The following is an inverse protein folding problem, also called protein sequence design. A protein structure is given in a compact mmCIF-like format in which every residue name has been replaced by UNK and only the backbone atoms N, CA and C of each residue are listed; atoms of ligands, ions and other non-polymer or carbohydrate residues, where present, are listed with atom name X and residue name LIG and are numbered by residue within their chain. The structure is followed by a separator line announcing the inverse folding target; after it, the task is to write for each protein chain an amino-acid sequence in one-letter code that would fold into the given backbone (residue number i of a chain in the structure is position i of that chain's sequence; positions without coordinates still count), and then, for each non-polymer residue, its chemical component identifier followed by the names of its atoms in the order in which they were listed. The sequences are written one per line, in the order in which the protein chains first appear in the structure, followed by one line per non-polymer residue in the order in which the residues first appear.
data_IF_532197903315
#
_entry.id   IF_532197903315
#
_cell.length_a   1.000
_cell.length_b   1.000
_cell.length_c   1.000
_cell.angle_alpha   90.00
_cell.angle_beta   90.00
_cell.angle_gamma   90.00
#
_symmetry.space_group_name_H-M   'P 1'
#
loop_
_entity.id
_entity.type
_entity.pdbx_description
1 polymer ?
#
# COMPACT_ATOMS: atom_id res chain seq x y z
N UNK A 1 6.16 45.62 16.29
CA UNK A 1 7.06 44.80 15.49
C UNK A 1 7.08 43.01 15.51
N UNK A 2 6.86 42.91 14.10
CA UNK A 2 6.75 41.87 13.36
C UNK A 2 7.58 40.68 13.45
N UNK A 3 8.01 39.98 14.01
CA UNK A 3 9.12 38.92 14.14
C UNK A 3 9.30 38.50 12.86
N UNK A 4 10.75 38.58 12.19
CA UNK A 4 11.31 37.87 11.13
C UNK A 4 10.93 37.18 10.65
N UNK A 5 10.69 36.05 11.08
CA UNK A 5 10.06 34.37 10.94
C UNK A 5 8.55 34.82 10.70
N UNK A 6 7.57 35.64 11.17
CA UNK A 6 6.10 35.44 10.92
C UNK A 6 6.15 36.34 9.22
N UNK A 7 7.80 37.29 8.75
CA UNK A 7 7.37 37.64 7.39
C UNK A 7 8.08 36.87 6.58
N UNK A 8 8.78 36.06 6.97
CA UNK A 8 9.39 35.09 6.19
C UNK A 8 8.59 33.83 5.86
N UNK A 9 7.72 33.32 6.76
CA UNK A 9 6.21 32.25 6.54
C UNK A 9 5.51 32.48 5.89
N UNK A 10 5.13 34.02 5.56
CA UNK A 10 3.88 34.35 5.01
C UNK A 10 4.45 34.57 3.77
N UNK A 11 5.68 35.33 3.35
CA UNK A 11 6.26 35.08 1.92
C UNK A 11 6.29 34.01 1.50
N UNK A 12 7.12 32.79 2.18
CA UNK A 12 6.96 31.72 1.67
C UNK A 12 5.85 31.01 1.24
N UNK A 13 4.51 31.01 1.72
CA UNK A 13 2.89 30.65 1.39
C UNK A 13 2.61 31.57 0.21
N UNK A 14 3.14 32.42 0.52
CA UNK A 14 2.46 33.43 -0.85
C UNK A 14 3.33 33.44 -2.17
N UNK A 15 5.00 32.60 -2.16
CA UNK A 15 5.30 32.54 -3.41
C UNK A 15 5.18 31.12 -4.50
N UNK A 16 4.43 30.16 -3.49
CA UNK A 16 4.03 28.41 -4.04
C UNK A 16 2.67 28.10 -3.49
N UNK A 17 1.57 29.26 -3.96
CA UNK A 17 0.00 28.56 -3.37
C UNK A 17 0.06 26.90 -4.29
N UNK A 18 0.40 26.06 -3.81
CA UNK A 18 -0.66 25.06 -3.67
C UNK A 18 -1.23 24.73 -2.78
N UNK A 19 -2.86 24.87 -2.93
CA UNK A 19 -3.93 24.01 -1.87
C UNK A 19 -3.26 22.65 -2.08
N UNK A 20 -3.22 22.46 -0.18
CA UNK A 20 -2.80 20.91 -0.15
C UNK A 20 -3.68 20.02 0.37
N UNK A 21 -4.21 19.65 -0.73
CA UNK A 21 -5.16 18.90 -1.63
C UNK A 21 -4.99 17.56 -0.84
N UNK A 22 -5.21 17.15 -0.08
CA UNK A 22 -5.29 15.46 0.76
C UNK A 22 -5.15 14.47 0.03
N UNK A 23 -4.27 14.29 -1.02
CA UNK A 23 -4.31 12.30 -0.98
C UNK A 23 -3.27 11.58 -0.74
N UNK A 24 -2.89 12.33 0.79
CA UNK A 24 -2.06 11.03 1.62
C UNK A 24 -2.69 10.89 3.04
N UNK A 25 -4.25 11.08 2.83
CA UNK A 25 -4.66 11.07 4.82
C UNK A 25 -4.32 9.76 5.31
N UNK A 26 -3.45 9.83 6.72
CA UNK A 26 -3.90 8.82 7.83
C UNK A 26 -5.49 8.15 7.85
N UNK A 27 -5.52 7.09 8.42
CA UNK A 27 -7.13 7.00 8.23
C UNK A 27 -7.42 7.20 9.43
N UNK A 28 -8.47 7.89 9.73
CA UNK A 28 -9.43 7.84 11.48
C UNK A 28 -9.85 6.47 11.88
N UNK A 29 -9.08 6.35 13.04
CA UNK A 29 -9.16 5.22 13.97
C UNK A 29 -10.39 5.85 14.93
N UNK A 30 -11.69 4.91 14.25
CA UNK A 30 -13.07 4.91 15.19
C UNK A 30 -13.64 3.63 15.34
N UNK A 31 -12.97 3.11 16.25
CA UNK A 31 -13.66 1.70 16.70
C UNK A 31 -15.13 1.64 17.56
N UNK A 32 -15.96 0.52 17.23
CA UNK A 32 -17.25 0.40 17.87
C UNK A 32 -18.76 0.07 17.03
N UNK A 33 -18.69 0.09 15.88
CA UNK A 33 -19.71 -0.25 14.97
C UNK A 33 -19.18 -1.46 13.94
N UNK A 34 -19.97 -2.43 13.60
CA UNK A 34 -19.95 -3.26 12.35
C UNK A 34 -20.15 -2.34 11.31
N UNK A 35 -18.61 -2.38 10.61
CA UNK A 35 -18.35 -1.52 9.95
C UNK A 35 -19.54 -1.99 8.91
N UNK A 36 -19.05 -1.18 7.49
CA UNK A 36 -20.64 -1.92 6.15
C UNK A 36 -19.45 -2.78 5.48
N UNK A 37 -18.02 -2.50 5.42
CA UNK A 37 -17.19 -4.14 5.36
C UNK A 37 -17.61 -5.42 5.85
N UNK A 38 -17.14 -5.09 7.21
CA UNK A 38 -18.48 -6.68 7.77
C UNK A 38 -19.01 -7.02 7.43
N UNK A 39 -19.93 -6.18 7.33
CA UNK A 39 -21.76 -6.60 6.71
C UNK A 39 -21.56 -7.48 5.49
N UNK A 40 -20.39 -6.99 4.57
CA UNK A 40 -20.76 -7.95 3.31
C UNK A 40 -19.62 -8.99 3.82
N UNK A 41 -18.79 -9.49 4.28
CA UNK A 41 -18.55 -10.35 5.24
C UNK A 41 -19.20 -11.54 5.52
N UNK A 42 -20.46 -10.90 5.99
CA UNK A 42 -21.38 -11.74 6.78
C UNK A 42 -22.06 -12.17 5.79
N UNK A 43 -22.43 -10.86 5.10
CA UNK A 43 -23.46 -11.71 3.71
C UNK A 43 -22.88 -12.92 2.62
N UNK A 44 -21.65 -12.61 2.37
CA UNK A 44 -21.00 -13.74 1.26
C UNK A 44 -20.83 -15.17 2.45
N UNK A 45 -21.00 -15.19 3.69
CA UNK A 45 -20.78 -16.37 4.72
C UNK A 45 -22.08 -16.73 4.43
N UNK A 46 -23.01 -16.02 4.85
CA UNK A 46 -24.68 -16.36 5.07
C UNK A 46 -24.89 -17.25 3.42
N UNK A 47 -24.58 -16.64 1.96
CA UNK A 47 -24.50 -17.34 0.91
C UNK A 47 -23.98 -18.16 0.74
N UNK A 48 -22.56 -18.69 1.51
CA UNK A 48 -22.05 -19.80 1.30
C UNK A 48 -22.74 -21.07 2.53
N UNK A 49 -23.62 -20.54 2.95
CA UNK A 49 -24.86 -21.63 4.24
C UNK A 49 -24.01 -21.63 5.46
N UNK A 50 -22.84 -20.52 6.00
CA UNK A 50 -22.86 -20.88 7.18
C UNK A 50 -23.49 -20.03 8.04
N UNK A 51 -24.00 -20.83 8.66
CA UNK A 51 -25.43 -20.20 10.37
C UNK A 51 -24.28 -19.51 11.22
N UNK A 52 -25.40 -18.87 12.56
CA UNK A 52 -24.57 -17.59 13.07
C UNK A 52 -23.22 -18.24 14.02
N UNK A 53 -23.63 -19.85 14.26
CA UNK A 53 -23.17 -20.92 15.19
C UNK A 53 -21.71 -20.93 14.24
N UNK A 54 -21.21 -20.46 12.90
CA UNK A 54 -20.19 -20.76 11.97
C UNK A 54 -20.23 -22.21 11.60
N UNK A 55 -21.15 -22.73 11.90
CA UNK A 55 -21.45 -23.98 11.19
C UNK A 55 -21.81 -24.02 9.51
N UNK A 56 -20.98 -24.48 8.43
CA UNK A 56 -21.58 -25.16 7.29
C UNK A 56 -22.83 -26.15 7.33
N UNK A 57 -23.55 -25.50 6.53
CA UNK A 57 -24.62 -26.42 6.09
C UNK A 57 -25.07 -26.57 4.99
N UNK A 58 -25.45 -28.46 4.30
CA UNK A 58 -25.48 -27.84 3.15
C UNK A 58 -26.43 -27.35 1.71
N UNK A 59 -27.46 -26.62 2.75
CA UNK A 59 -28.27 -25.48 1.47
C UNK A 59 -27.60 -23.87 1.26
N UNK A 60 -26.67 -24.09 0.44
CA UNK A 60 -26.02 -22.65 -0.10
C UNK A 60 -27.31 -21.90 -0.13
N UNK A 61 -27.84 -20.23 0.09
CA UNK A 61 -28.79 -19.75 0.16
C UNK A 61 -28.09 -19.06 -0.86
N UNK A 62 -29.16 -18.86 -1.99
CA UNK A 62 -28.84 -18.07 -3.55
C UNK A 62 -29.41 -16.37 -2.99
N UNK A 63 -28.66 -15.28 -2.74
CA UNK A 63 -28.89 -14.18 -3.01
C UNK A 63 -30.30 -13.61 -3.66
N UNK A 64 -30.81 -12.96 -3.49
CA UNK A 64 -31.57 -12.48 -4.41
C UNK A 64 -30.95 -11.03 -5.42
N UNK A 65 -31.60 -10.31 -6.48
CA UNK A 65 -30.30 -9.60 -6.85
C UNK A 65 -30.59 -8.25 -6.01
N UNK A 66 -31.75 -8.30 -5.19
CA UNK A 66 -31.53 -7.05 -4.77
C UNK A 66 -30.46 -6.88 -3.26
N UNK A 67 -30.10 -8.12 -2.80
CA UNK A 67 -29.15 -8.13 -2.24
C UNK A 67 -27.33 -8.18 -2.24
N UNK A 68 -27.75 -8.83 -4.03
CA UNK A 68 -26.38 -8.83 -4.44
C UNK A 68 -26.36 -6.95 -5.43
N UNK A 69 -27.19 -5.90 -5.42
CA UNK A 69 -26.82 -4.89 -5.73
C UNK A 69 -26.08 -4.38 -4.24
N UNK A 70 -26.96 -4.45 -3.36
CA UNK A 70 -26.72 -4.02 -1.86
C UNK A 70 -25.26 -3.77 -1.83
N UNK A 71 -24.97 -5.38 -1.79
CA UNK A 71 -23.73 -5.56 -1.28
C UNK A 71 -22.66 -5.18 -2.50
N UNK A 72 -23.02 -5.34 -3.66
CA UNK A 72 -21.75 -4.31 -4.49
C UNK A 72 -21.96 -3.11 -4.26
N UNK A 73 -22.85 -2.17 -4.06
CA UNK A 73 -22.97 -0.66 -3.52
C UNK A 73 -21.96 -0.45 -2.39
N UNK A 74 -21.83 -1.39 -1.50
CA UNK A 74 -21.23 -1.53 -0.14
C UNK A 74 -20.01 -1.52 -0.13
N UNK A 75 -19.72 -2.82 -1.49
CA UNK A 75 -18.05 -3.24 -1.40
C UNK A 75 -17.50 -1.01 -2.25
N UNK A 76 -18.50 -0.72 -3.11
CA UNK A 76 -17.66 0.42 -3.64
C UNK A 76 -17.65 1.18 -2.82
N UNK A 77 -18.35 1.82 -1.98
CA UNK A 77 -18.52 2.91 -0.98
C UNK A 77 -17.02 2.19 0.07
N UNK A 78 -16.59 1.13 0.03
CA UNK A 78 -15.56 0.58 1.13
C UNK A 78 -14.35 0.58 0.30
N UNK A 79 -14.16 1.33 -1.12
CA UNK A 79 -13.07 1.12 -1.91
C UNK A 79 -13.13 0.05 -3.03
N UNK A 80 -13.49 -0.60 -3.52
CA UNK A 80 -13.42 -1.57 -4.09
C UNK A 80 -14.57 -1.08 -5.70
N UNK A 81 -13.70 -1.74 -6.57
CA UNK A 81 -14.29 -1.10 -8.19
C UNK A 81 -15.37 -2.48 -8.82
N UNK A 82 -14.91 -3.32 -8.23
CA UNK A 82 -15.22 -4.67 -8.61
C UNK A 82 -15.59 -6.17 -8.18
N UNK A 83 -14.73 -5.86 -6.78
CA UNK A 83 -14.69 -7.34 -5.70
C UNK A 83 -14.60 -8.49 -5.96
N UNK A 84 -14.00 -8.86 -7.57
CA UNK A 84 -14.09 -10.14 -8.28
C UNK A 84 -14.30 -11.30 -7.23
N UNK A 85 -12.84 -11.23 -6.24
CA UNK A 85 -12.35 -12.28 -5.50
C UNK A 85 -12.55 -11.82 -4.27
N UNK A 86 -13.45 -11.40 -3.74
CA UNK A 86 -13.17 -11.34 -2.59
C UNK A 86 -14.31 -11.82 -2.17
N UNK A 87 -15.43 -12.21 -2.37
CA UNK A 87 -16.02 -13.73 -1.93
C UNK A 87 -15.58 -14.51 -1.66
N UNK A 88 -14.37 -15.30 -2.44
CA UNK A 88 -13.87 -16.17 -2.31
C UNK A 88 -12.73 -16.53 -1.58
N UNK A 89 -12.20 -15.01 -1.11
CA UNK A 89 -11.03 -14.62 -0.54
C UNK A 89 -11.97 -15.10 1.21
N UNK A 90 -13.21 -14.22 1.50
CA UNK A 90 -13.97 -14.56 2.71
C UNK A 90 -14.08 -15.92 2.89
N UNK A 91 -14.92 -17.02 2.09
CA UNK A 91 -14.64 -18.07 2.17
C UNK A 91 -14.02 -19.02 2.47
N UNK A 92 -12.84 -18.66 1.56
CA UNK A 92 -11.60 -19.54 1.85
C UNK A 92 -11.02 -19.38 3.39
N UNK A 93 -10.48 -17.81 3.88
CA UNK A 93 -9.97 -17.33 5.20
C UNK A 93 -10.91 -18.11 5.99
N UNK A 94 -12.23 -17.92 6.13
CA UNK A 94 -13.09 -18.45 7.07
C UNK A 94 -12.91 -20.01 7.88
N UNK A 95 -12.69 -20.91 5.84
CA UNK A 95 -12.60 -22.06 6.02
C UNK A 95 -11.33 -22.40 7.18
N UNK A 96 -10.59 -21.80 6.68
CA UNK A 96 -9.52 -22.11 7.84
C UNK A 96 -9.02 -21.83 9.00
N UNK A 97 -9.65 -20.50 9.02
CA UNK A 97 -9.78 -20.39 10.53
C UNK A 97 -10.89 -20.94 11.25
N UNK A 98 -11.41 -21.72 10.85
CA UNK A 98 -12.36 -22.44 11.73
C UNK A 98 -12.08 -23.86 11.74
N UNK A 99 -11.06 -24.22 11.00
CA UNK A 99 -10.09 -25.54 11.45
C UNK A 99 -9.39 -25.42 12.83
N UNK A 100 -8.96 -23.94 12.55
CA UNK A 100 -8.15 -23.55 14.16
C UNK A 100 -8.76 -23.30 15.43
N UNK A 101 -9.91 -22.73 14.95
CA UNK A 101 -10.98 -22.10 15.85
C UNK A 101 -12.36 -22.88 15.75
N UNK A 102 -12.45 -24.04 16.43
CA UNK A 102 -13.88 -24.68 16.27
C UNK A 102 -15.44 -23.60 16.70
N UNK A 103 -15.16 -22.94 17.47
CA UNK A 103 -15.88 -22.03 18.42
C UNK A 103 -15.82 -20.60 17.09
N UNK A 104 -15.17 -21.01 16.09
CA UNK A 104 -15.67 -18.84 15.63
C UNK A 104 -16.73 -19.04 14.60
N UNK A 105 -17.19 -17.73 14.87
CA UNK A 105 -18.23 -17.26 14.27
C UNK A 105 -18.26 -16.43 13.73
N UNK A 106 -19.15 -15.62 12.34
CA UNK A 106 -19.08 -15.18 11.50
C UNK A 106 -18.73 -13.75 11.71
N UNK A 107 -19.53 -13.62 13.54
CA UNK A 107 -19.29 -11.89 13.62
C UNK A 107 -17.74 -11.84 14.23
N UNK A 108 -16.86 -12.75 14.92
CA UNK A 108 -15.77 -12.92 15.27
C UNK A 108 -14.90 -13.07 13.94
N UNK A 109 -15.26 -13.45 12.97
CA UNK A 109 -14.77 -13.81 11.54
C UNK A 109 -14.57 -12.20 11.31
N UNK A 110 -15.82 -12.02 10.88
CA UNK A 110 -15.76 -10.35 10.18
C UNK A 110 -14.77 -9.22 10.48
N UNK A 111 -14.72 -9.33 11.89
CA UNK A 111 -13.64 -8.21 12.90
C UNK A 111 -12.30 -8.83 12.36
N UNK A 112 -11.65 -9.90 12.39
CA UNK A 112 -10.15 -10.73 12.05
C UNK A 112 -10.22 -10.36 10.76
N UNK A 113 -11.22 -10.65 9.79
CA UNK A 113 -10.86 -10.89 8.35
C UNK A 113 -10.99 -8.82 8.05
N UNK A 114 -11.74 -8.29 8.51
CA UNK A 114 -11.22 -6.67 8.24
C UNK A 114 -10.05 -6.06 8.70
N UNK A 115 -9.87 -6.67 10.14
CA UNK A 115 -8.29 -6.40 10.61
C UNK A 115 -7.29 -6.53 10.09
N UNK A 116 -6.97 -7.88 9.51
CA UNK A 116 -5.91 -8.25 8.41
C UNK A 116 -6.51 -8.33 7.47
N UNK A 117 -7.31 -7.96 6.57
CA UNK A 117 -7.57 -7.66 5.37
C UNK A 117 -6.26 -6.97 4.02
N UNK A 118 -5.95 -7.69 2.76
CA UNK A 118 -4.74 -6.98 2.52
C UNK A 118 -4.85 -7.50 0.75
N UNK A 119 -5.13 -6.24 0.02
CA UNK A 119 -5.06 -7.24 -1.44
C UNK A 119 -4.30 -8.44 -2.27
N UNK A 120 -2.77 -8.25 -1.16
CA UNK A 120 -2.18 -9.60 -1.63
C UNK A 120 -2.69 -10.94 -1.24
N UNK A 121 -3.49 -10.94 -0.29
CA UNK A 121 -4.09 -11.84 -0.29
C UNK A 121 -5.28 -12.66 -1.29
N UNK A 122 -5.56 -11.63 -2.49
CA UNK A 122 -6.61 -12.00 -3.40
C UNK A 122 -5.36 -13.01 -4.96
N UNK A 123 -4.47 -12.32 -4.75
CA UNK A 123 -3.40 -13.20 -5.96
C UNK A 123 -3.86 -14.35 -6.20
N UNK A 124 -3.77 -15.51 -4.80
CA UNK A 124 -3.98 -17.00 -4.97
C UNK A 124 -4.81 -17.26 -5.69
N UNK A 125 -5.97 -15.98 -6.52
CA UNK A 125 -6.89 -16.69 -6.93
C UNK A 125 -6.76 -16.11 -8.29
N UNK A 126 -6.19 -15.47 -8.65
CA UNK A 126 -5.53 -15.01 -10.24
C UNK A 126 -5.44 -16.00 -10.84
N UNK A 127 -5.40 -15.83 -12.57
CA UNK A 127 -4.84 -16.91 -13.24
C UNK A 127 -2.82 -17.26 -13.32
N UNK A 128 -2.57 -18.08 -13.78
CA UNK A 128 -1.13 -18.62 -13.53
C UNK A 128 0.02 -16.89 -14.18
N UNK A 129 -0.93 -16.90 -15.11
CA UNK A 129 -0.15 -15.78 -15.95
C UNK A 129 0.33 -14.14 -15.29
N UNK A 130 -1.17 -13.71 -14.51
CA UNK A 130 -0.84 -12.80 -13.47
C UNK A 130 -0.50 -13.25 -12.68
N UNK A 131 -0.07 -14.30 -11.87
CA UNK A 131 0.57 -14.96 -10.72
C UNK A 131 2.52 -14.43 -11.33
N UNK A 132 2.63 -15.13 -11.95
CA UNK A 132 3.83 -15.08 -12.70
C UNK A 132 4.33 -13.05 -13.00
N UNK A 133 3.36 -12.95 -13.44
CA UNK A 133 3.80 -11.51 -13.88
C UNK A 133 3.52 -10.95 -12.37
N UNK A 134 3.04 -10.66 -11.39
CA UNK A 134 3.52 -10.31 -10.16
C UNK A 134 4.80 -11.06 -9.62
N UNK A 135 5.25 -11.86 -10.05
CA UNK A 135 6.59 -12.75 -9.47
C UNK A 135 7.47 -11.70 -10.36
N UNK A 136 7.49 -11.42 -11.44
CA UNK A 136 8.80 -10.73 -12.32
C UNK A 136 8.28 -8.99 -11.73
N UNK A 137 7.39 -8.37 -11.45
CA UNK A 137 6.78 -7.23 -11.41
C UNK A 137 7.64 -6.93 -10.37
N UNK A 138 7.68 -8.00 -8.92
CA UNK A 138 8.22 -8.03 -7.55
C UNK A 138 9.96 -8.02 -7.72
N UNK A 139 10.43 -8.93 -8.41
CA UNK A 139 11.73 -9.18 -8.72
C UNK A 139 12.15 -7.56 -9.45
N UNK A 140 11.43 -6.91 -10.30
CA UNK A 140 11.96 -5.63 -10.58
C UNK A 140 11.68 -4.85 -9.53
N UNK A 141 10.97 -4.43 -8.66
CA UNK A 141 10.87 -4.04 -8.06
C UNK A 141 12.06 -3.93 -6.37
N UNK A 142 12.79 -5.65 -6.63
CA UNK A 142 13.59 -5.70 -5.70
C UNK A 142 15.18 -5.38 -5.77
N UNK A 143 15.07 -5.56 -7.18
CA UNK A 143 16.66 -4.94 -8.23
C UNK A 143 16.74 -3.32 -7.82
N UNK A 144 15.33 -2.64 -8.46
CA UNK A 144 15.42 -1.20 -7.87
C UNK A 144 16.12 -0.96 -6.57
N UNK A 145 15.11 -1.58 -5.72
CA UNK A 145 15.08 -1.72 -4.34
C UNK A 145 17.01 -1.56 -3.93
N UNK A 146 17.16 -2.95 -4.33
CA UNK A 146 18.96 -2.60 -4.26
C UNK A 146 19.84 -1.60 -4.30
N UNK A 147 19.63 -1.44 -6.28
CA UNK A 147 20.16 -0.65 -6.53
C UNK A 147 20.00 0.55 -5.72
N UNK A 148 19.08 0.88 -5.02
CA UNK A 148 18.69 2.67 -4.37
C UNK A 148 19.96 2.34 -2.98
N UNK A 149 19.90 0.85 -2.65
CA UNK A 149 20.42 1.06 -1.44
C UNK A 149 21.71 0.96 -1.56
N UNK A 150 22.62 0.34 -3.31
CA UNK A 150 23.74 0.79 -3.59
C UNK A 150 23.81 2.39 -3.67
N UNK A 151 23.08 2.73 -3.93
CA UNK A 151 23.70 4.26 -4.44
C UNK A 151 23.98 4.87 -2.87
N UNK A 152 23.29 5.10 -2.00
CA UNK A 152 23.78 4.97 -1.04
C UNK A 152 24.61 5.02 0.07
N UNK A 153 24.94 3.57 -0.26
CA UNK A 153 26.26 2.94 -0.07
C UNK A 153 27.65 4.17 -0.36
N UNK A 154 27.20 5.21 -1.26
CA UNK A 154 28.25 5.83 -1.90
C UNK A 154 28.20 7.04 -1.02
N UNK A 155 27.08 7.48 -0.77
CA UNK A 155 26.51 8.80 -0.12
C UNK A 155 27.87 9.01 0.95
N UNK A 156 28.80 9.87 1.34
CA UNK A 156 29.56 11.00 2.32
C UNK A 156 28.38 11.02 3.44
N UNK A 157 26.96 11.92 3.12
CA UNK A 157 26.61 12.14 4.30
C UNK A 157 25.82 11.60 4.95
N UNK A 158 25.80 10.96 6.18
CA UNK A 158 25.21 10.07 6.53
C UNK A 158 23.49 10.22 6.59
N UNK A 159 22.88 11.67 6.52
CA UNK A 159 21.31 11.66 6.49
C UNK A 159 21.24 11.36 5.17
N UNK A 160 21.66 11.82 4.05
CA UNK A 160 21.13 11.25 2.83
C UNK A 160 21.32 9.00 2.58
N UNK A 161 21.84 8.62 3.76
CA UNK A 161 22.16 6.94 3.49
C UNK A 161 20.95 7.14 4.57
N UNK A 162 20.11 7.63 5.05
CA UNK A 162 18.67 7.57 6.16
C UNK A 162 17.69 6.42 5.00
N UNK A 163 17.37 5.44 4.96
CA UNK A 163 16.25 5.07 4.51
C UNK A 163 15.40 4.22 5.20
N UNK A 164 13.55 4.26 4.99
CA UNK A 164 12.69 4.25 5.45
C UNK A 164 11.50 2.84 5.03
N UNK A 165 11.78 2.10 5.47
CA UNK A 165 11.07 0.54 4.63
C UNK A 165 9.89 0.39 5.82
N UNK A 166 8.64 -0.05 4.89
CA UNK A 166 7.31 -0.89 5.45
C UNK A 166 6.97 -1.66 4.73
N UNK A 167 6.73 -2.74 5.33
CA UNK A 167 5.98 -4.05 4.92
C UNK A 167 4.59 -3.90 5.30
N UNK A 168 3.77 -3.27 4.69
CA UNK A 168 2.52 -3.23 4.88
C UNK A 168 1.60 -4.17 5.16
N UNK A 169 1.85 -5.61 4.55
CA UNK A 169 1.27 -6.84 4.82
C UNK A 169 1.13 -7.24 6.07
N UNK A 170 2.25 -7.14 6.85
CA UNK A 170 2.35 -7.53 8.06
C UNK A 170 1.74 -6.03 9.27
N UNK A 171 1.21 -5.27 8.80
CA UNK A 171 0.70 -4.47 9.44
C UNK A 171 -0.89 -3.97 9.73
N UNK A 172 -1.68 -4.38 10.90
CA UNK A 172 -2.64 -4.13 11.08
C UNK A 172 -3.64 -2.75 10.51
N UNK A 173 -3.85 -2.45 8.92
CA UNK A 173 -4.01 -1.27 8.31
C UNK A 173 -5.19 -1.66 7.35
N UNK A 174 -6.24 -1.85 7.92
CA UNK A 174 -7.24 -1.95 7.18
C UNK A 174 -7.54 -0.64 5.77
N UNK A 175 -7.12 0.39 6.09
CA UNK A 175 -7.22 1.84 4.92
C UNK A 175 -5.88 1.60 4.52
N UNK A 176 -4.90 0.98 4.05
CA UNK A 176 -3.94 0.97 3.58
C UNK A 176 -3.64 -0.27 2.77
N UNK A 177 -5.15 -1.20 1.85
CA UNK A 177 -5.06 -2.34 2.04
C UNK A 177 -4.53 -2.64 0.22
N UNK A 178 -4.18 -1.54 -0.11
CA UNK A 178 -3.60 -1.81 -1.39
C UNK A 178 -1.66 -1.58 -1.67
N UNK A 179 -1.10 -0.96 -0.57
CA UNK A 179 0.41 -1.15 -0.72
C UNK A 179 0.36 -2.05 0.08
N UNK A 180 1.95 -3.10 -1.05
CA UNK A 180 2.12 -3.74 -0.43
C UNK A 180 3.37 -3.72 0.39
N UNK A 181 4.40 -2.94 -0.05
CA UNK A 181 5.67 -2.00 0.58
C UNK A 181 6.06 -1.24 0.22
N UNK A 182 6.66 -0.41 0.85
CA UNK A 182 7.62 1.07 0.62
C UNK A 182 8.74 1.41 0.90
N UNK A 183 9.52 1.57 -0.02
CA UNK A 183 10.99 2.00 0.37
C UNK A 183 11.14 3.78 0.04
N UNK A 184 11.73 4.36 1.18
CA UNK A 184 11.84 5.78 0.89
C UNK A 184 13.53 6.34 1.19
N UNK A 185 13.79 7.08 0.43
CA UNK A 185 15.27 7.96 1.09
C UNK A 185 15.03 9.05 0.94
N UNK A 186 15.99 9.87 0.91
CA UNK A 186 16.10 11.38 1.11
C UNK A 186 16.04 12.09 -0.38
N UNK A 187 15.77 11.10 -1.61
CA UNK A 187 15.69 11.74 -3.28
C UNK A 187 15.17 11.49 -3.66
N UNK A 188 14.23 8.99 -3.48
CA UNK A 188 13.92 8.82 -4.04
C UNK A 188 12.76 8.06 -3.09
N UNK A 189 10.97 7.88 -3.52
CA UNK A 189 10.14 6.64 -3.55
C UNK A 189 9.89 6.22 -4.28
N UNK A 190 9.94 4.62 -4.19
CA UNK A 190 9.61 3.73 -4.83
C UNK A 190 8.65 2.64 -3.42
N UNK A 191 7.52 2.25 -4.28
CA UNK A 191 5.90 1.52 -3.54
C UNK A 191 5.98 0.31 -4.76
N UNK A 192 5.42 -0.59 -3.93
CA UNK A 192 4.69 -1.53 -4.37
C UNK A 192 3.58 -1.82 -4.27
N UNK A 193 2.58 -1.81 -5.10
CA UNK A 193 1.16 -1.70 -5.11
C UNK A 193 0.55 -2.88 -5.34
N UNK A 194 -0.86 -3.28 -4.79
CA UNK A 194 -1.33 -4.70 -5.18
C UNK A 194 -3.04 -4.06 -5.53
N UNK A 195 -3.59 -4.03 -6.23
CA UNK A 195 -4.97 -3.77 -6.85
C UNK A 195 -5.82 -4.74 -6.43
N UNK A 196 -7.58 -4.51 -6.66
CA UNK A 196 -8.08 -5.17 -5.99
C UNK A 196 -8.22 -6.33 -6.64
N UNK A 197 -7.77 -6.60 -8.14
CA UNK A 197 -8.04 -7.85 -8.92
C UNK A 197 -6.93 -8.35 -8.44
N UNK A 198 -5.55 -8.74 -7.61
CA UNK A 198 -4.38 -9.01 -7.49
C UNK A 198 -3.25 -8.96 -7.72
N UNK A 199 -3.33 -7.44 -8.73
CA UNK A 199 -1.97 -7.38 -9.84
C UNK A 199 -1.20 -6.85 -8.90
N UNK A 200 -0.32 -6.93 -9.13
CA UNK A 200 0.85 -6.06 -8.88
C UNK A 200 1.11 -4.49 -9.65
N UNK A 201 2.00 -3.64 -8.85
CA UNK A 201 2.55 -2.17 -9.74
C UNK A 201 3.23 -1.91 -9.04
N UNK A 202 4.38 -0.85 -9.33
CA UNK A 202 5.38 -0.29 -8.75
C UNK A 202 5.05 1.17 -9.27
N UNK A 203 4.72 1.89 -8.43
CA UNK A 203 4.80 3.50 -8.33
C UNK A 203 6.00 4.06 -7.88
N UNK A 204 6.27 5.08 -8.27
CA UNK A 204 7.66 5.87 -8.11
C UNK A 204 7.78 7.03 -7.76
N UNK A 205 9.14 7.85 -7.34
CA UNK A 205 9.21 9.32 -7.20
C UNK A 205 10.35 9.62 -7.23
N UNK A 206 10.80 10.51 -8.09
CA UNK A 206 12.69 10.83 -7.65
C UNK A 206 12.45 12.44 -7.26
N UNK A 207 12.64 12.89 -6.65
CA UNK A 207 12.92 14.53 -5.90
C UNK A 207 13.30 15.09 -7.33
N UNK A 208 12.81 16.39 -7.86
CA UNK A 208 13.53 17.04 -8.45
C UNK A 208 14.78 17.53 -8.33
N UNK A 209 14.98 17.98 -6.93
CA UNK A 209 16.30 18.43 -6.83
C UNK A 209 17.79 17.30 -6.13
N UNK A 210 17.26 15.95 -7.09
CA UNK A 210 18.06 14.85 -5.90
C UNK A 210 19.54 15.55 -6.56
N UNK A 211 19.61 15.84 -8.00
CA UNK A 211 21.23 15.86 -8.20
C UNK A 211 21.90 16.70 -7.31
N UNK A 212 21.38 17.75 -6.92
CA UNK A 212 21.81 18.55 -5.43
C UNK A 212 22.64 17.63 -4.67
N UNK A 213 21.46 16.53 -4.10
CA UNK A 213 21.80 15.49 -2.76
C UNK A 213 23.09 14.76 -3.70
N UNK A 214 22.48 13.79 -4.32
CA UNK A 214 23.61 12.65 -4.57
C UNK A 214 25.02 13.01 -5.95
N UNK A 215 25.18 14.33 -6.44
CA UNK A 215 26.00 14.49 -7.48
C UNK A 215 25.24 14.13 -9.11
N UNK A 216 25.68 15.24 -9.83
CA UNK A 216 25.64 14.82 -11.32
C UNK A 216 25.64 13.18 -11.54
N UNK A 217 27.02 12.76 -11.37
CA UNK A 217 27.29 11.12 -11.82
C UNK A 217 26.45 10.13 -11.31
N UNK A 218 25.75 9.90 -10.12
CA UNK A 218 25.00 8.96 -9.25
C UNK A 218 23.75 9.28 -9.91
N UNK A 219 23.12 10.75 -9.96
CA UNK A 219 21.98 10.58 -10.47
C UNK A 219 21.66 11.00 -12.17
N UNK A 220 22.70 10.87 -12.78
CA UNK A 220 22.54 10.50 -14.10
C UNK A 220 22.26 8.76 -14.31
N UNK A 221 23.19 7.59 -13.48
CA UNK A 221 23.30 6.51 -12.93
C UNK A 221 21.69 6.23 -12.42
N UNK A 222 21.23 6.89 -11.74
CA UNK A 222 19.66 6.79 -11.14
C UNK A 222 18.53 7.02 -12.36
N UNK A 223 18.97 7.93 -12.67
CA UNK A 223 17.74 8.08 -13.95
C UNK A 223 17.61 6.99 -15.08
N UNK A 224 19.34 6.84 -15.68
CA UNK A 224 19.29 5.73 -16.33
C UNK A 224 18.38 4.41 -15.82
N UNK A 225 18.87 4.29 -14.85
CA UNK A 225 17.92 2.86 -14.06
C UNK A 225 16.88 2.95 -13.84
N UNK A 226 15.75 4.23 -13.60
CA UNK A 226 14.81 4.49 -13.59
C UNK A 226 14.08 4.38 -15.33
N UNK A 227 14.56 5.00 -16.00
CA UNK A 227 14.19 5.24 -17.24
C UNK A 227 14.22 3.40 -17.92
N UNK A 228 15.45 2.61 -17.05
CA UNK A 228 15.08 1.12 -17.78
C UNK A 228 13.64 0.46 -17.35
N UNK A 229 13.64 1.05 -16.02
CA UNK A 229 12.28 0.12 -15.42
C UNK A 229 11.05 0.57 -16.09
N UNK A 230 11.37 1.89 -15.97
CA UNK A 230 10.09 2.76 -17.36
C UNK A 230 9.55 2.22 -18.98
N UNK A 231 10.67 1.57 -19.10
CA UNK A 231 10.82 1.20 -20.22
C UNK A 231 10.53 -0.74 -20.38
N UNK A 232 10.95 -1.42 -19.53
CA UNK A 232 10.74 -2.40 -19.29
C UNK A 232 9.71 -3.33 -19.97
N UNK A 233 9.89 -4.93 -19.51
CA UNK A 233 8.43 -5.83 -20.17
C UNK A 233 7.17 -5.27 -19.05
N UNK A 234 7.82 -4.81 -17.63
CA UNK A 234 6.59 -4.10 -16.76
C UNK A 234 5.77 -3.07 -17.30
N UNK A 235 6.45 -2.24 -18.11
CA UNK A 235 6.32 -0.95 -17.69
C UNK A 235 4.39 -0.28 -17.92
N UNK A 236 3.80 -0.99 -18.18
CA UNK A 236 2.62 -1.01 -18.23
C UNK A 236 1.96 -0.76 -16.98
N UNK A 237 2.79 -1.76 -16.13
CA UNK A 237 2.45 -1.68 -14.63
C UNK A 237 3.21 -0.56 -13.39
N UNK A 238 4.19 0.32 -14.21
CA UNK A 238 5.30 1.63 -13.76
C UNK A 238 4.72 2.45 -13.98
N UNK A 239 4.60 3.30 -12.93
CA UNK A 239 4.23 4.92 -13.00
C UNK A 239 4.96 5.51 -12.32
N UNK A 240 5.39 6.62 -12.65
CA UNK A 240 6.00 7.53 -11.84
C UNK A 240 4.91 8.75 -11.44
N UNK A 241 5.11 8.63 -10.27
CA UNK A 241 3.65 9.55 -9.80
C UNK A 241 4.40 11.06 -8.92
N UNK A 242 4.51 12.04 -9.19
CA UNK A 242 4.79 13.52 -8.39
C UNK A 242 3.99 13.17 -6.75
N UNK A 243 4.79 13.96 -6.23
CA UNK A 243 4.68 14.04 -4.79
C UNK A 243 3.67 15.36 -4.95
N UNK A 244 3.03 15.45 -4.21
CA UNK A 244 2.05 16.68 -4.48
C UNK A 244 2.32 17.39 -2.78
N UNK A 245 3.56 17.25 -2.23
CA UNK A 245 3.83 18.39 -1.02
C UNK A 245 5.17 17.99 -0.89
N UNK A 246 5.77 19.16 -0.62
CA UNK A 246 7.53 19.35 -0.41
C UNK A 246 8.01 18.05 0.34
N UNK A 247 8.82 16.92 -0.07
CA UNK A 247 9.18 16.25 -0.24
C UNK A 247 10.71 15.49 1.35
N UNK A 248 11.09 17.15 1.38
CA UNK A 248 11.88 17.20 2.77
C UNK A 248 11.28 17.02 3.93
N UNK A 249 9.79 17.47 3.68
CA UNK A 249 9.22 17.95 5.22
C UNK A 249 8.50 16.41 5.55
N UNK A 250 7.79 15.89 4.31
CA UNK A 250 7.58 14.48 4.29
C UNK A 250 8.41 13.65 4.77
N UNK A 251 9.55 13.67 3.99
CA UNK A 251 10.71 12.35 4.30
C UNK A 251 10.94 12.59 5.71
N UNK A 252 11.24 13.70 6.84
CA UNK A 252 11.03 13.77 8.53
C UNK A 252 9.95 13.92 8.78
N UNK A 253 8.82 13.45 8.48
CA UNK A 253 6.91 13.52 9.01
C UNK A 253 7.36 11.72 9.47
N UNK A 254 7.61 11.13 8.46
CA UNK A 254 7.60 9.62 7.77
C UNK A 254 8.26 8.95 9.01
N UNK A 255 9.63 9.19 9.14
CA UNK A 255 10.75 8.82 10.20
C UNK A 255 10.32 8.70 11.51
N UNK A 256 9.14 9.39 11.96
CA UNK A 256 7.97 9.10 13.53
C UNK A 256 6.89 8.47 13.16
N UNK A 257 6.40 7.93 12.31
CA UNK A 257 5.40 7.05 11.95
C UNK A 257 5.55 5.89 12.63
N UNK A 258 4.77 5.00 13.28
CA UNK A 258 5.01 3.67 14.29
C UNK A 258 4.51 2.59 12.71
N UNK A 259 5.40 1.49 12.65
CA UNK A 259 5.69 0.87 11.10
C UNK A 259 6.33 0.78 10.74
N UNK A 260 7.05 2.19 10.27
CA UNK A 260 7.80 2.46 9.35
C UNK A 260 9.62 2.26 9.74
N UNK A 261 10.32 1.42 9.42
CA UNK A 261 11.53 0.75 10.01
C UNK A 261 12.31 1.61 9.33
N UNK A 262 13.13 2.85 10.10
CA UNK A 262 14.26 3.63 9.90
C UNK A 262 15.29 2.77 9.66
N UNK A 263 16.34 2.81 8.77
CA UNK A 263 17.75 2.75 8.68
C UNK A 263 18.95 3.21 7.99
N UNK A 264 20.21 3.34 9.00
CA UNK A 264 21.29 3.71 7.96
C UNK A 264 21.91 3.34 7.37
N UNK A 265 21.98 3.26 5.89
CA UNK A 265 23.02 2.52 4.88
C UNK A 265 24.51 2.73 5.37
N UNK A 266 25.37 1.42 5.56
CA UNK A 266 26.77 1.67 6.16
C UNK A 266 27.38 1.94 4.45
N UNK A 267 28.37 3.27 4.69
CA UNK A 267 29.30 3.58 3.82
C UNK A 267 29.93 2.65 3.20
N UNK A 268 30.14 2.58 1.85
CA UNK A 268 31.05 1.67 1.48
C UNK A 268 32.21 2.19 1.44
N UNK A 269 33.68 1.74 2.15
CA UNK A 269 34.98 1.92 1.98
C UNK A 269 35.63 1.58 0.79
N UNK A 270 35.61 2.56 0.24
CA UNK A 270 36.56 2.88 -1.09
C UNK A 270 37.65 2.08 -0.83
#
# INVERSE_FOLDING_TARGET
MITLNKLYDKIHDWLLPMPEQECDMFPPVDHLYSTSFQKVVMNYLKWYGVNKKGNTTSSKVYPTFVETLETKNILRKCGFTTGEYIEKLVIYEFLEMKERMPDLNPVMFAHFFEDSYHNSKLVKFTSLEVQKLNQNTKEYYDKTRRFLIEIQGYLKVSDLRIRIECIHTENKNWFNHSRVQEFITPFCKLALNCNELGRFSITYFINPHFKEFIGESLANTLEKQFNELANSEIKDLVKMTPLNRRYDKWFKQIQSIPNYKVTITEQNLL
#
